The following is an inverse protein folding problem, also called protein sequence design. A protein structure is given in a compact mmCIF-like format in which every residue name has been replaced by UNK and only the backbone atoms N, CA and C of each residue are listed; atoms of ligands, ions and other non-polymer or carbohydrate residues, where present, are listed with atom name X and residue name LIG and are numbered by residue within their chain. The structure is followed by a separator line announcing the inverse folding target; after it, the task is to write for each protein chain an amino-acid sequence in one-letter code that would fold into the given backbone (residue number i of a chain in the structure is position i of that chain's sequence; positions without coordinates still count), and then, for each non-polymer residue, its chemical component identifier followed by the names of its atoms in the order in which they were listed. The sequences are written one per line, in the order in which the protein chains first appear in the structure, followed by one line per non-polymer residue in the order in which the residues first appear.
data_IF_724484867643
#
_entry.id   IF_724484867643
#
_cell.length_a   1.000
_cell.length_b   1.000
_cell.length_c   1.000
_cell.angle_alpha   90.00
_cell.angle_beta   90.00
_cell.angle_gamma   90.00
#
_symmetry.space_group_name_H-M   'P 1'
#
loop_
_entity.id
_entity.type
_entity.pdbx_description
1 polymer ?
#
# COMPACT_ATOMS: atom_id res chain seq x y z
N UNK A 1 -16.66 -43.72 -31.55
CA UNK A 1 -15.97 -44.23 -30.65
C UNK A 1 -15.18 -42.72 -30.53
N UNK A 2 -15.80 -41.51 -30.19
CA UNK A 2 -14.71 -41.02 -29.88
C UNK A 2 -14.57 -39.80 -28.71
N UNK A 3 -13.36 -40.60 -28.00
CA UNK A 3 -12.86 -40.32 -26.92
C UNK A 3 -12.82 -39.14 -26.59
N UNK A 4 -14.07 -38.43 -25.88
CA UNK A 4 -14.06 -36.96 -25.35
C UNK A 4 -13.36 -37.31 -24.09
N UNK A 5 -11.90 -36.73 -23.65
CA UNK A 5 -11.03 -36.33 -22.81
C UNK A 5 -11.90 -35.15 -21.89
N UNK A 6 -12.97 -36.03 -20.28
CA UNK A 6 -12.98 -35.03 -19.90
C UNK A 6 -11.35 -34.53 -18.90
N UNK A 7 -10.97 -33.19 -19.41
CA UNK A 7 -10.38 -32.54 -18.93
C UNK A 7 -10.97 -31.96 -17.28
N UNK A 8 -10.31 -32.17 -16.15
CA UNK A 8 -11.06 -32.52 -15.02
C UNK A 8 -10.21 -31.13 -14.69
N UNK A 9 -10.85 -29.66 -14.70
CA UNK A 9 -10.39 -28.28 -14.35
C UNK A 9 -11.00 -27.97 -13.04
N UNK A 10 -9.99 -28.73 -12.19
CA UNK A 10 -10.51 -28.02 -10.52
C UNK A 10 -9.91 -26.65 -10.69
N UNK A 11 -11.58 -26.49 -10.80
CA UNK A 11 -11.12 -24.76 -10.30
C UNK A 11 -9.92 -24.48 -9.01
N UNK A 12 -8.62 -24.24 -9.29
CA UNK A 12 -8.11 -23.30 -8.40
C UNK A 12 -8.53 -22.13 -8.09
N UNK A 13 -9.57 -22.15 -6.92
CA UNK A 13 -10.06 -20.98 -6.63
C UNK A 13 -8.65 -20.19 -6.03
N UNK A 14 -8.08 -18.83 -6.91
CA UNK A 14 -7.43 -17.93 -6.55
C UNK A 14 -7.63 -17.66 -4.87
N UNK A 15 -8.57 -18.05 -4.32
CA UNK A 15 -8.50 -17.94 -2.62
C UNK A 15 -7.54 -18.52 -1.71
N UNK A 16 -6.69 -19.57 -2.30
CA UNK A 16 -5.57 -20.51 -1.65
C UNK A 16 -4.75 -19.70 -1.46
N UNK A 17 -4.26 -18.79 -2.48
CA UNK A 17 -2.91 -17.70 -2.76
C UNK A 17 -2.51 -17.49 -1.14
N UNK A 18 -2.98 -17.24 -0.09
CA UNK A 18 -2.07 -17.09 0.99
C UNK A 18 -2.45 -17.36 2.59
N UNK A 19 -2.61 -18.81 1.98
CA UNK A 19 -2.62 -19.90 3.20
C UNK A 19 -1.66 -21.00 3.28
N UNK A 20 -0.34 -20.55 1.90
CA UNK A 20 0.69 -20.76 2.01
C UNK A 20 2.04 -20.48 2.98
N UNK A 21 2.59 -20.92 3.31
CA UNK A 21 4.39 -20.82 3.61
C UNK A 21 4.56 -19.36 3.35
N UNK A 22 5.30 -18.80 4.08
CA UNK A 22 6.03 -17.38 4.15
C UNK A 22 7.21 -17.79 2.83
N UNK A 23 7.89 -18.83 2.62
CA UNK A 23 8.57 -19.13 1.81
C UNK A 23 7.87 -18.58 0.23
N UNK A 24 6.72 -19.14 0.22
CA UNK A 24 5.78 -19.08 -0.55
C UNK A 24 5.52 -17.60 -1.48
N UNK A 25 5.35 -16.72 -0.49
CA UNK A 25 5.24 -14.82 -0.67
C UNK A 25 6.87 -14.65 -1.13
N UNK A 26 7.88 -14.97 -0.58
CA UNK A 26 9.25 -14.09 -0.73
C UNK A 26 9.61 -14.88 -1.94
N UNK A 27 9.45 -15.93 -2.62
CA UNK A 27 9.63 -16.25 -3.59
C UNK A 27 8.76 -15.84 -4.99
N UNK A 28 7.27 -15.57 -4.21
CA UNK A 28 6.36 -14.77 -5.60
C UNK A 28 6.84 -13.05 -5.86
N UNK A 29 7.72 -12.65 -4.56
CA UNK A 29 8.27 -11.11 -4.61
C UNK A 29 9.01 -11.30 -5.56
N UNK A 30 9.59 -12.20 -5.20
CA UNK A 30 11.32 -12.56 -5.82
C UNK A 30 11.36 -13.10 -7.77
N UNK A 31 10.30 -14.01 -7.81
CA UNK A 31 10.04 -13.87 -9.16
C UNK A 31 9.06 -12.67 -10.21
N UNK A 32 8.25 -11.87 -9.17
CA UNK A 32 7.74 -10.54 -9.82
C UNK A 32 8.47 -9.49 -10.34
N UNK A 33 10.00 -9.48 -9.33
CA UNK A 33 11.05 -8.71 -9.30
C UNK A 33 12.02 -9.03 -10.59
N UNK A 34 12.33 -10.23 -10.38
CA UNK A 34 13.25 -11.17 -11.65
C UNK A 34 12.86 -10.92 -13.12
N UNK A 35 11.46 -11.30 -13.38
CA UNK A 35 10.50 -10.73 -14.23
C UNK A 35 10.91 -9.29 -15.06
N UNK A 36 11.37 -8.28 -14.28
CA UNK A 36 11.47 -7.04 -14.67
C UNK A 36 13.02 -6.98 -14.94
N UNK A 37 13.78 -8.15 -14.77
CA UNK A 37 15.24 -7.99 -14.88
C UNK A 37 15.85 -7.75 -14.09
N UNK A 38 15.39 -7.53 -12.22
CA UNK A 38 15.91 -7.14 -11.61
C UNK A 38 16.73 -8.13 -10.51
N UNK A 39 18.10 -7.96 -10.32
CA UNK A 39 18.44 -9.37 -9.28
C UNK A 39 17.93 -9.13 -7.97
N UNK A 40 17.12 -9.87 -7.42
CA UNK A 40 16.21 -10.09 -6.05
C UNK A 40 17.55 -9.72 -5.15
N UNK A 41 18.55 -11.07 -5.19
CA UNK A 41 20.01 -10.84 -3.97
C UNK A 41 20.63 -9.76 -3.88
N UNK A 42 20.39 -8.60 -4.94
CA UNK A 42 21.35 -7.26 -4.73
C UNK A 42 19.77 -6.23 -4.17
N UNK A 43 18.45 -6.66 -4.77
CA UNK A 43 17.27 -5.63 -4.18
C UNK A 43 17.12 -5.59 -3.36
N UNK A 44 16.90 -6.94 -2.40
CA UNK A 44 16.11 -7.17 -1.49
C UNK A 44 16.85 -6.50 -0.32
N UNK A 45 18.19 -6.92 0.13
CA UNK A 45 19.32 -6.19 0.92
C UNK A 45 18.91 -4.63 0.52
N UNK A 46 19.00 -3.95 -0.49
CA UNK A 46 18.83 -2.74 -0.42
C UNK A 46 17.91 -2.13 0.03
N UNK A 47 16.60 -2.08 -0.50
CA UNK A 47 15.40 -2.20 0.17
C UNK A 47 15.62 -1.84 1.66
N UNK A 48 16.22 -2.78 2.82
CA UNK A 48 16.76 -2.49 4.16
C UNK A 48 17.46 -1.35 4.68
N UNK A 49 18.82 -1.41 3.21
CA UNK A 49 19.40 -0.49 3.92
C UNK A 49 19.02 0.98 3.28
N UNK A 50 18.27 1.39 2.15
CA UNK A 50 18.09 2.72 1.84
C UNK A 50 16.72 2.80 2.23
N UNK A 51 16.02 1.88 3.22
CA UNK A 51 14.84 2.34 3.65
C UNK A 51 13.62 2.63 2.47
N UNK A 52 13.86 1.38 1.11
CA UNK A 52 12.88 1.48 0.10
C UNK A 52 11.89 0.65 0.21
N UNK A 53 10.39 0.84 -0.15
CA UNK A 53 9.96 -0.04 -0.51
C UNK A 53 9.26 0.04 -2.10
N UNK A 54 8.84 -1.63 -2.44
CA UNK A 54 7.92 -1.76 -3.98
C UNK A 54 6.87 -1.62 -3.97
N UNK A 55 6.02 -0.96 -4.81
CA UNK A 55 4.58 -0.66 -4.68
C UNK A 55 3.94 -0.59 -6.16
N UNK A 56 3.00 -0.18 -5.85
CA UNK A 56 2.30 -0.44 -7.20
C UNK A 56 1.50 -1.82 -7.90
N UNK A 57 1.79 -1.21 -9.27
CA UNK A 57 1.07 -2.75 -9.63
C UNK A 57 2.77 -3.95 -9.77
N UNK A 58 3.43 -3.72 -9.75
CA UNK A 58 4.44 -4.61 -9.27
C UNK A 58 3.95 -5.47 -8.14
N UNK A 59 3.39 -5.61 -7.09
CA UNK A 59 2.39 -6.24 -6.42
C UNK A 59 1.37 -7.28 -6.68
N UNK A 60 0.93 -6.45 -7.90
CA UNK A 60 -0.60 -7.35 -8.68
C UNK A 60 -0.36 -9.32 -8.66
N UNK A 61 1.00 -8.97 -9.25
CA UNK A 61 1.22 -10.91 -9.50
C UNK A 61 1.54 -11.72 -8.15
N UNK A 62 2.06 -10.89 -6.77
CA UNK A 62 2.42 -11.21 -5.98
C UNK A 62 1.03 -12.37 -5.14
N UNK A 63 -0.01 -11.41 -5.18
CA UNK A 63 -1.26 -11.44 -4.95
C UNK A 63 -2.00 -12.70 -5.71
N UNK A 64 -1.96 -12.63 -7.11
CA UNK A 64 -2.52 -12.59 -7.98
C UNK A 64 -1.60 -13.19 -9.30
N UNK A 65 -1.55 -14.86 -9.26
CA UNK A 65 -0.67 -15.33 -10.62
C UNK A 65 -1.48 -14.33 -11.89
N UNK A 66 -2.96 -14.79 -11.95
CA UNK A 66 -3.43 -14.03 -13.66
C UNK A 66 -3.54 -12.32 -13.51
N UNK A 67 -2.73 -11.65 -12.64
CA UNK A 67 -2.41 -10.54 -13.32
C UNK A 67 -1.60 -10.07 -14.12
N UNK A 68 -1.94 -9.23 -14.99
CA UNK A 68 -0.90 -8.77 -16.04
C UNK A 68 0.27 -8.08 -15.68
N UNK A 69 1.35 -8.37 -16.19
CA UNK A 69 3.06 -8.07 -15.43
C UNK A 69 3.42 -6.99 -16.34
N UNK A 70 3.17 -6.30 -16.84
CA UNK A 70 3.78 -5.39 -17.62
C UNK A 70 4.04 -4.27 -17.16
N UNK A 71 3.85 -3.11 -16.25
CA UNK A 71 4.54 -1.39 -16.23
C UNK A 71 5.81 -1.56 -15.55
N UNK A 72 6.66 -2.34 -14.99
CA UNK A 72 7.85 -1.89 -14.59
C UNK A 72 8.06 -2.10 -13.43
N UNK A 73 8.99 -1.60 -12.26
CA UNK A 73 9.29 -1.34 -10.90
C UNK A 73 8.82 -0.25 -9.84
N UNK A 74 7.88 0.12 -9.28
CA UNK A 74 7.83 1.12 -8.63
C UNK A 74 8.47 1.50 -7.19
N UNK A 75 9.87 1.94 -7.07
CA UNK A 75 10.36 2.12 -5.58
C UNK A 75 10.60 3.32 -5.70
N UNK A 76 9.57 3.18 -3.44
CA UNK A 76 9.48 4.54 -3.11
C UNK A 76 10.40 4.65 -2.16
N UNK A 77 11.67 5.34 -2.44
CA UNK A 77 12.68 6.37 -1.23
C UNK A 77 12.03 7.61 -0.38
N UNK A 78 12.68 7.31 1.07
CA UNK A 78 12.75 8.67 1.58
C UNK A 78 13.91 9.59 0.63
N UNK A 79 13.73 10.78 0.60
CA UNK A 79 14.69 11.98 -0.07
C UNK A 79 15.94 11.47 0.71
N UNK A 80 16.36 11.42 1.64
CA UNK A 80 17.46 11.34 2.31
C UNK A 80 18.38 10.70 1.24
N UNK A 81 17.50 9.31 0.88
CA UNK A 81 17.96 7.88 0.45
C UNK A 81 18.03 7.87 -0.86
N UNK A 82 17.80 9.25 -1.73
CA UNK A 82 17.32 9.19 -3.04
C UNK A 82 18.47 9.34 -4.05
N UNK A 83 19.64 9.78 -3.77
CA UNK A 83 21.14 9.62 -4.51
C UNK A 83 21.50 8.28 -3.80
N UNK A 84 22.39 7.65 -3.01
CA UNK A 84 22.30 6.03 -2.57
C UNK A 84 21.75 5.31 -3.60
N UNK A 85 20.41 5.41 -3.39
CA UNK A 85 19.51 4.39 -4.32
C UNK A 85 19.67 4.69 -5.44
N UNK A 86 19.77 5.59 -6.49
CA UNK A 86 19.98 5.99 -7.41
C UNK A 86 20.98 5.41 -8.13
N UNK A 87 22.48 5.83 -7.51
CA UNK A 87 23.61 5.09 -7.70
C UNK A 87 23.57 3.45 -7.27
N UNK A 88 23.30 3.06 -6.50
CA UNK A 88 22.57 1.98 -6.75
C UNK A 88 21.60 1.05 -7.94
N UNK A 89 20.83 1.99 -8.23
CA UNK A 89 20.10 1.67 -9.62
C UNK A 89 21.35 1.41 -10.70
N UNK A 90 22.36 2.23 -10.58
CA UNK A 90 22.30 2.89 -11.70
C UNK A 90 24.11 1.39 -12.05
N UNK A 91 24.98 1.83 -11.08
CA UNK A 91 25.73 0.86 -10.68
C UNK A 91 25.41 -0.95 -10.59
N UNK A 92 24.71 -1.06 -9.53
CA UNK A 92 24.99 -2.55 -9.14
C UNK A 92 23.55 -3.13 -9.98
N UNK A 93 22.43 -2.31 -10.34
CA UNK A 93 21.98 -3.38 -11.02
C UNK A 93 21.76 -2.68 -12.46
N UNK A 94 22.58 -1.85 -13.17
CA UNK A 94 23.25 -1.64 -14.55
C UNK A 94 21.55 -0.80 -14.89
N UNK A 95 20.69 -0.35 -14.39
CA UNK A 95 20.00 0.32 -15.47
C UNK A 95 20.66 2.13 -15.57
N UNK A 96 20.12 2.33 -16.89
CA UNK A 96 20.25 3.76 -17.15
C UNK A 96 18.99 4.40 -16.96
N UNK A 97 19.46 5.64 -15.79
CA UNK A 97 18.89 7.00 -15.42
C UNK A 97 18.43 7.36 -16.74
N UNK A 98 16.53 7.82 -17.34
CA UNK A 98 16.22 8.32 -18.54
C UNK A 98 15.96 9.62 -18.15
N UNK A 99 16.71 10.53 -19.24
CA UNK A 99 16.05 12.27 -19.80
C UNK A 99 15.08 12.35 -19.74
N UNK A 100 14.07 11.68 -19.96
CA UNK A 100 12.51 11.51 -20.63
C UNK A 100 12.18 12.70 -19.48
N UNK A 101 10.85 13.32 -18.97
CA UNK A 101 10.48 13.74 -18.13
C UNK A 101 9.57 12.75 -17.54
N UNK A 102 9.34 12.57 -16.36
CA UNK A 102 8.06 11.54 -15.68
C UNK A 102 6.91 12.69 -15.46
N UNK A 103 5.86 12.16 -15.95
CA UNK A 103 4.75 12.98 -15.24
C UNK A 103 4.47 13.21 -14.10
N UNK A 104 4.45 14.28 -13.60
CA UNK A 104 3.62 14.53 -12.09
C UNK A 104 3.12 13.69 -11.68
N UNK A 105 2.97 13.06 -10.32
CA UNK A 105 2.03 11.98 -9.94
C UNK A 105 1.02 13.28 -8.84
N UNK A 106 -0.57 13.48 -10.07
CA UNK A 106 -0.88 14.36 -9.46
C UNK A 106 -1.63 14.26 -7.99
N UNK A 107 -0.61 15.30 -7.05
CA UNK A 107 -1.69 15.62 -5.62
C UNK A 107 -1.10 14.67 -4.40
N UNK A 108 -1.00 14.14 -4.65
CA UNK A 108 -0.19 12.79 -3.71
C UNK A 108 0.35 13.77 -2.60
N UNK A 109 0.12 14.11 -0.91
CA UNK A 109 0.61 14.56 -0.15
C UNK A 109 1.92 13.67 0.30
N UNK A 110 3.14 14.57 0.11
CA UNK A 110 4.57 14.00 0.29
C UNK A 110 5.09 13.54 -0.69
N UNK A 111 4.63 13.25 -1.58
CA UNK A 111 5.71 13.39 -3.16
C UNK A 111 6.44 14.94 -3.60
N UNK A 112 7.65 14.16 -3.84
CA UNK A 112 9.03 14.85 -4.17
C UNK A 112 8.78 15.10 -5.56
N UNK A 113 9.18 13.78 -6.30
CA UNK A 113 9.64 13.36 -7.68
C UNK A 113 9.43 12.39 -7.94
N UNK A 114 9.36 11.38 -9.59
CA UNK A 114 10.25 10.68 -9.90
C UNK A 114 11.48 10.83 -10.78
N UNK A 115 11.93 9.98 -10.53
CA UNK A 115 13.13 9.22 -10.90
C UNK A 115 12.95 7.94 -12.45
N UNK A 116 13.39 8.16 -13.52
CA UNK A 116 13.19 6.93 -14.12
C UNK A 116 13.98 6.31 -14.91
N UNK A 117 14.17 4.52 -14.71
CA UNK A 117 15.41 4.16 -14.96
C UNK A 117 15.27 2.79 -15.97
N UNK A 118 16.03 2.86 -16.63
CA UNK A 118 15.70 1.70 -17.87
C UNK A 118 16.56 0.83 -18.34
N UNK A 119 16.73 -0.72 -18.63
CA UNK A 119 17.51 -1.31 -18.45
C UNK A 119 16.96 -2.17 -19.95
N UNK A 120 17.21 -2.44 -21.12
CA UNK A 120 16.38 -3.45 -22.18
C UNK A 120 15.07 -2.26 -22.39
N UNK A 121 14.03 -3.48 -22.40
CA UNK A 121 12.51 -3.23 -22.05
C UNK A 121 12.13 -3.04 -20.82
N UNK A 122 12.94 -3.10 -19.73
CA UNK A 122 12.73 -3.14 -17.93
C UNK A 122 12.27 -1.49 -18.04
N UNK A 123 12.00 -1.67 -16.59
CA UNK A 123 11.80 0.18 -16.75
C UNK A 123 11.53 0.04 -14.81
N UNK A 124 12.41 0.93 -14.28
CA UNK A 124 11.85 1.22 -12.77
C UNK A 124 11.77 2.70 -12.52
N UNK A 125 10.76 2.82 -11.58
CA UNK A 125 10.54 4.22 -11.32
C UNK A 125 10.82 4.56 -10.08
N UNK A 126 11.96 5.21 -9.59
CA UNK A 126 11.96 5.50 -8.51
C UNK A 126 11.36 7.29 -8.13
N UNK A 127 10.55 6.73 -7.26
CA UNK A 127 9.67 7.47 -6.47
C UNK A 127 10.01 8.31 -4.98
N UNK A 128 10.15 9.65 -5.19
CA UNK A 128 10.82 10.15 -4.09
C UNK A 128 10.22 10.90 -3.45
N UNK A 129 9.83 10.44 -2.03
CA UNK A 129 9.29 11.13 -0.92
C UNK A 129 10.05 11.69 -0.04
N UNK A 130 8.77 12.88 0.25
CA UNK A 130 9.33 14.22 1.62
C UNK A 130 9.28 13.18 2.76
N UNK A 131 8.70 12.15 3.68
CA UNK A 131 9.42 11.75 4.82
C UNK A 131 9.98 10.74 4.73
N UNK A 132 10.52 10.60 5.82
CA UNK A 132 11.86 9.38 6.26
C UNK A 132 11.10 8.38 6.57
N UNK A 133 9.82 8.11 6.21
CA UNK A 133 9.13 6.50 5.64
C UNK A 133 8.37 6.69 4.66
N UNK A 134 8.81 5.54 3.52
CA UNK A 134 8.52 5.47 2.65
C UNK A 134 7.13 4.97 2.37
N UNK A 135 6.83 4.38 3.23
CA UNK A 135 5.67 3.92 3.40
C UNK A 135 4.25 4.71 3.66
N UNK A 136 5.03 5.79 3.79
CA UNK A 136 3.59 6.55 3.82
C UNK A 136 2.51 7.51 3.09
N UNK A 137 3.63 7.55 1.74
CA UNK A 137 2.98 7.42 0.16
C UNK A 137 1.58 6.70 0.12
N UNK A 138 1.74 5.28 0.31
CA UNK A 138 0.75 4.75 -0.36
C UNK A 138 -0.49 4.64 0.34
N UNK A 139 -0.90 4.95 1.52
CA UNK A 139 -2.20 5.66 1.94
C UNK A 139 -2.72 6.94 0.90
N UNK A 140 -2.02 7.43 0.28
CA UNK A 140 -2.41 8.59 -0.34
C UNK A 140 -2.96 8.10 -1.68
N UNK A 141 -2.62 6.91 -2.15
CA UNK A 141 -2.76 6.49 -3.39
C UNK A 141 -4.38 6.42 -3.76
N UNK A 142 -5.00 6.23 -4.65
CA UNK A 142 -5.85 6.09 -5.12
C UNK A 142 -6.88 5.11 -4.74
N UNK A 143 -6.40 4.12 -4.89
CA UNK A 143 -7.47 2.87 -4.46
C UNK A 143 -6.84 1.87 -3.66
N UNK A 144 -7.46 1.13 -2.50
CA UNK A 144 -6.79 0.38 -1.73
C UNK A 144 -6.63 -0.96 -2.28
N UNK A 145 -6.45 -1.19 -3.46
CA UNK A 145 -5.59 -2.12 -4.46
C UNK A 145 -4.02 -1.57 -4.47
N UNK A 146 -4.05 -0.64 -4.55
CA UNK A 146 -2.12 0.00 -4.34
C UNK A 146 -1.54 0.28 -2.82
N UNK A 147 -2.82 -0.16 -2.15
CA UNK A 147 -2.08 0.03 -0.42
C UNK A 147 -1.46 -0.67 0.05
N UNK A 148 -0.55 -1.22 -0.72
CA UNK A 148 0.43 -2.57 -0.40
C UNK A 148 1.55 -1.89 -1.15
N UNK A 149 2.38 -2.66 0.39
CA UNK A 149 4.09 -2.35 -0.52
C UNK A 149 5.07 -3.88 0.41
N UNK A 150 6.29 -3.99 -0.86
CA UNK A 150 7.47 -4.76 -0.08
C UNK A 150 8.23 -4.10 0.49
N UNK A 151 8.38 -4.29 1.95
CA UNK A 151 10.16 -3.81 2.28
C UNK A 151 10.84 -4.78 2.24
N UNK A 152 12.15 -4.69 2.60
CA UNK A 152 13.22 -5.48 2.47
C UNK A 152 12.87 -6.51 4.12
N UNK A 153 11.72 -6.59 4.51
CA UNK A 153 11.45 -7.51 5.95
C UNK A 153 10.33 -8.74 5.48
N UNK A 154 9.33 -7.98 4.40
CA UNK A 154 8.25 -8.85 3.95
C UNK A 154 7.47 -8.07 2.68
N UNK A 155 6.29 -8.56 2.96
CA UNK A 155 5.08 -8.22 2.35
C UNK A 155 3.88 -7.36 3.26
N UNK A 156 3.47 -6.10 3.07
CA UNK A 156 2.51 -5.60 3.84
C UNK A 156 1.17 -5.18 2.70
N UNK A 157 0.20 -5.69 3.34
CA UNK A 157 -1.14 -5.19 3.16
C UNK A 157 -2.13 -4.87 3.63
N UNK A 158 -2.26 -3.43 3.32
CA UNK A 158 -2.85 -2.65 4.49
C UNK A 158 -4.87 -3.35 4.78
N UNK A 159 -5.43 -3.75 3.62
CA UNK A 159 -6.55 -4.04 3.45
C UNK A 159 -6.72 -5.45 2.79
N UNK A 160 -6.37 -6.49 3.51
CA UNK A 160 -6.11 -7.77 3.16
C UNK A 160 -7.73 -8.34 2.40
N UNK A 161 -8.83 -7.90 3.48
CA UNK A 161 -10.22 -8.34 3.16
C UNK A 161 -10.63 -8.28 2.28
N UNK A 162 -10.17 -6.68 1.87
CA UNK A 162 -10.51 -6.23 0.05
C UNK A 162 -9.60 -7.25 -0.85
N UNK A 163 -8.10 -6.87 -0.88
CA UNK A 163 -7.28 -7.41 -1.52
C UNK A 163 -7.72 -8.43 -2.01
N UNK A 164 -7.12 -9.37 -1.24
CA UNK A 164 -7.64 -10.83 -1.58
C UNK A 164 -8.88 -11.35 -2.05
N UNK A 165 -9.92 -10.91 -2.11
CA UNK A 165 -11.12 -11.01 -2.47
C UNK A 165 -11.36 -10.36 -3.73
N UNK A 166 -10.32 -9.98 -4.60
CA UNK A 166 -10.02 -9.24 -5.54
C UNK A 166 -11.13 -7.66 -5.66
N UNK A 167 -11.67 -6.96 -4.66
CA UNK A 167 -11.85 -5.90 -4.20
C UNK A 167 -11.10 -4.26 -3.92
N UNK A 168 -11.97 -3.40 -4.30
CA UNK A 168 -11.01 -2.45 -4.13
C UNK A 168 -12.11 -0.74 -4.16
N UNK A 169 -11.81 -0.29 -3.17
CA UNK A 169 -12.57 0.89 -2.90
C UNK A 169 -11.60 2.20 -3.04
N UNK A 170 -12.04 2.78 -4.14
CA UNK A 170 -11.31 4.30 -4.06
C UNK A 170 -11.10 4.68 -2.72
N UNK A 171 -9.65 5.39 -2.44
CA UNK A 171 -9.29 6.66 -1.53
C UNK A 171 -10.58 7.74 -1.49
N UNK A 172 -11.12 8.28 -0.65
CA UNK A 172 -11.99 9.69 -0.66
C UNK A 172 -10.98 10.56 -0.30
N UNK A 173 -10.13 10.61 -0.22
CA UNK A 173 -8.92 11.47 0.31
C UNK A 173 -8.09 12.01 -1.14
N UNK A 174 -8.07 11.33 -2.01
CA UNK A 174 -7.39 11.43 -2.72
C UNK A 174 -8.23 12.00 -4.13
N UNK A 175 -9.33 11.91 -3.82
CA UNK A 175 -10.04 12.69 -4.56
C UNK A 175 -10.66 14.36 -4.42
N UNK A 176 -9.98 14.71 -3.17
CA UNK A 176 -10.61 16.02 -2.70
C UNK A 176 -9.54 17.25 -3.45
N UNK A 177 -8.46 16.65 -4.20
CA UNK A 177 -7.04 17.40 -4.55
C UNK A 177 -7.06 17.57 -6.04
N UNK A 178 -7.42 16.73 -7.03
CA UNK A 178 -6.16 16.61 -7.83
C UNK A 178 -6.98 16.05 -9.46
N UNK A 179 -8.01 14.95 -9.14
CA UNK A 179 -8.10 13.99 -10.47
C UNK A 179 -9.55 14.65 -11.04
N UNK A 180 -9.01 15.21 -12.47
CA UNK A 180 -10.46 15.21 -13.67
C UNK A 180 -11.14 13.56 -13.85
N UNK A 181 -12.48 14.05 -13.91
CA UNK A 181 -13.03 13.12 -14.22
C UNK A 181 -12.71 12.00 -15.34
N UNK A 182 -11.92 12.14 -16.29
CA UNK A 182 -10.83 11.06 -17.11
C UNK A 182 -10.23 10.32 -16.43
N UNK A 183 -8.89 11.16 -15.87
CA UNK A 183 -7.81 10.51 -15.20
C UNK A 183 -9.00 9.31 -13.93
N UNK A 184 -9.83 9.73 -13.33
CA UNK A 184 -10.84 8.71 -12.58
C UNK A 184 -11.24 7.21 -13.53
N UNK A 185 -11.76 7.55 -14.81
CA UNK A 185 -12.47 6.71 -15.62
C UNK A 185 -11.24 5.75 -15.92
N UNK A 186 -10.03 6.16 -16.56
CA UNK A 186 -8.97 5.69 -17.02
C UNK A 186 -8.17 4.55 -15.81
N UNK A 187 -8.28 5.29 -14.27
CA UNK A 187 -7.91 4.28 -13.38
C UNK A 187 -8.99 3.23 -12.65
N UNK A 188 -10.36 3.28 -12.83
CA UNK A 188 -10.93 2.41 -12.85
C UNK A 188 -11.10 1.38 -13.98
N UNK A 189 -11.02 1.54 -15.17
CA UNK A 189 -10.64 0.94 -16.32
C UNK A 189 -9.11 -0.06 -15.98
N UNK A 190 -8.05 0.55 -15.98
CA UNK A 190 -7.27 0.19 -15.15
C UNK A 190 -7.35 -1.09 -14.26
N UNK A 191 -7.80 -0.90 -13.42
CA UNK A 191 -7.74 -1.92 -12.23
C UNK A 191 -9.15 -2.86 -12.29
N UNK A 192 -10.34 -2.54 -13.67
CA UNK A 192 -11.14 -3.81 -13.59
C UNK A 192 -10.58 -4.51 -14.83
N UNK A 193 -9.35 -3.87 -15.72
CA UNK A 193 -8.88 -4.93 -16.81
C UNK A 193 -7.66 -5.80 -16.26
N UNK A 194 -7.71 -5.52 -14.69
CA UNK A 194 -6.45 -6.28 -13.70
C UNK A 194 -7.46 -7.56 -13.41
N UNK A 195 -9.14 -7.30 -13.15
CA UNK A 195 -10.16 -8.57 -12.86
C UNK A 195 -10.24 -8.15 -11.66
N UNK A 196 -10.17 -6.95 -11.20
CA UNK A 196 -10.53 -6.26 -9.91
C UNK A 196 -12.02 -5.68 -9.91
N UNK A 197 -12.87 -6.09 -8.82
CA UNK A 197 -14.50 -5.14 -8.68
C UNK A 197 -13.66 -4.24 -8.04
N UNK A 198 -13.59 -3.02 -8.37
CA UNK A 198 -13.60 -1.45 -8.03
C UNK A 198 -14.99 -0.89 -7.70
N UNK A 199 -15.04 -0.81 -6.09
CA UNK A 199 -16.07 0.46 -6.37
C UNK A 199 -15.89 2.23 -5.54
N UNK A 200 -16.58 2.78 -5.74
CA UNK A 200 -15.81 4.40 -4.84
C UNK A 200 -16.30 4.34 -3.69
N UNK A 201 -17.69 3.52 -3.38
CA UNK A 201 -17.32 3.51 -1.72
C UNK A 201 -17.51 1.88 -1.21
N UNK A 202 -17.44 2.14 0.13
CA UNK A 202 -16.87 0.40 0.39
C UNK A 202 -18.32 -0.11 0.45
N UNK A 203 -19.30 0.35 0.93
CA UNK A 203 -21.07 0.04 1.38
C UNK A 203 -21.49 -0.82 -0.16
N UNK A 204 -21.12 -0.23 -1.60
CA UNK A 204 -21.28 -0.61 -2.91
C UNK A 204 -21.09 -1.86 -2.90
N UNK A 205 -19.95 -2.57 -1.88
CA UNK A 205 -19.74 -3.93 -2.10
C UNK A 205 -20.71 -4.76 -1.23
N UNK A 206 -21.24 -5.77 -1.76
CA UNK A 206 -21.99 -6.82 -1.14
C UNK A 206 -21.72 -7.22 -0.10
N UNK A 207 -20.70 -7.70 0.42
CA UNK A 207 -19.93 -8.11 1.66
C UNK A 207 -19.64 -6.93 2.39
N UNK A 208 -19.89 -5.78 1.90
CA UNK A 208 -19.33 -4.64 3.44
C UNK A 208 -20.71 -4.08 3.50
N UNK A 209 -21.93 -4.38 2.81
CA UNK A 209 -22.86 -3.32 2.73
C UNK A 209 -23.44 -2.77 4.32
N UNK A 210 -22.98 -4.16 5.39
CA UNK A 210 -23.68 -3.86 6.61
C UNK A 210 -22.48 -3.66 7.18
N UNK A 211 -21.44 -3.14 7.10
CA UNK A 211 -19.99 -2.86 8.29
C UNK A 211 -20.73 -1.83 8.57
N UNK A 212 -19.75 -1.14 10.27
CA UNK A 212 -19.79 -0.62 11.13
C UNK A 212 -19.09 0.21 10.80
N UNK A 213 -19.46 1.98 10.34
CA UNK A 213 -18.32 2.76 9.94
C UNK A 213 -17.26 3.23 11.35
N UNK A 214 -16.30 3.38 10.92
CA UNK A 214 -15.23 3.57 12.05
C UNK A 214 -14.82 2.66 12.88
N UNK A 215 -15.24 1.69 12.62
CA UNK A 215 -15.28 0.21 13.14
C UNK A 215 -14.21 -1.14 12.26
N UNK A 216 -15.32 -0.91 11.51
CA UNK A 216 -15.19 -2.30 10.67
C UNK A 216 -13.45 -1.78 9.95
N UNK A 217 -12.61 -2.99 9.86
CA UNK A 217 -10.83 -2.43 9.59
C UNK A 217 -10.92 -2.52 8.17
N UNK A 218 -11.55 -2.53 7.04
CA UNK A 218 -12.27 -2.46 5.96
C UNK A 218 -12.50 -0.53 5.41
N UNK A 219 -13.77 -0.34 6.27
CA UNK A 219 -14.24 0.79 6.60
C UNK A 219 -13.33 2.25 6.38
N UNK A 220 -13.40 2.89 5.08
CA UNK A 220 -12.27 4.37 4.64
C UNK A 220 -12.32 5.29 6.45
N UNK A 221 -13.56 5.25 6.55
CA UNK A 221 -13.82 6.06 8.10
C UNK A 221 -12.57 5.59 9.34
N UNK A 222 -12.50 4.10 9.63
CA UNK A 222 -11.21 3.76 10.54
C UNK A 222 -10.55 3.97 10.67
N UNK A 223 -10.00 4.22 11.86
CA UNK A 223 -8.50 4.68 11.77
C UNK A 223 -7.94 3.30 12.39
N UNK A 224 -6.49 3.20 11.55
CA UNK A 224 -5.67 1.77 11.01
C UNK A 224 -4.57 2.25 11.80
N UNK A 225 -3.68 1.17 11.59
CA UNK A 225 -2.35 1.44 12.34
C UNK A 225 -1.71 0.02 11.47
N UNK A 226 -0.22 0.20 11.12
CA UNK A 226 0.18 -1.19 10.08
C UNK A 226 0.37 -2.09 11.18
N UNK A 227 0.31 -1.98 12.91
CA UNK A 227 0.40 -3.19 13.46
C UNK A 227 -1.37 -3.42 13.86
N UNK A 228 -2.24 -3.15 13.12
CA UNK A 228 -3.25 -3.38 13.92
C UNK A 228 -3.98 -4.90 13.30
N UNK A 229 -5.06 -5.43 13.49
CA UNK A 229 -5.15 -6.64 13.56
C UNK A 229 -6.16 -6.71 12.07
N UNK A 230 -6.28 -5.99 11.33
CA UNK A 230 -6.77 -5.77 10.27
C UNK A 230 -5.78 -5.72 8.98
N UNK A 231 -4.78 -5.85 9.59
CA UNK A 231 -3.62 -5.57 8.22
C UNK A 231 -3.12 -6.62 7.82
N UNK A 232 -2.29 -7.31 6.67
CA UNK A 232 -1.87 -8.72 6.76
C UNK A 232 0.12 -8.34 6.55
N UNK A 233 1.03 -8.93 7.51
CA UNK A 233 2.34 -8.91 7.33
C UNK A 233 2.48 -10.12 7.04
N UNK A 234 3.31 -10.32 5.95
CA UNK A 234 4.00 -12.01 6.10
C UNK A 234 5.53 -11.18 5.91
N UNK A 235 6.40 -11.72 6.77
CA UNK A 235 7.87 -11.58 6.51
C UNK A 235 8.60 -12.65 5.90
N UNK A 236 9.48 -11.96 5.38
CA UNK A 236 10.40 -12.69 4.59
C UNK A 236 11.51 -13.98 5.58
N UNK A 237 12.06 -15.24 5.21
CA UNK A 237 12.19 -16.19 6.06
C UNK A 237 13.54 -15.80 6.03
N UNK A 238 14.28 -15.04 4.99
CA UNK A 238 15.68 -14.42 4.93
C UNK A 238 15.56 -13.33 6.63
N UNK A 239 14.54 -13.04 7.16
CA UNK A 239 14.44 -12.10 8.23
C UNK A 239 14.03 -12.66 9.61
N UNK A 240 13.39 -14.03 9.57
CA UNK A 240 12.87 -14.51 10.78
C UNK A 240 13.75 -14.75 11.95
N UNK A 241 14.99 -14.97 11.45
CA UNK A 241 16.37 -14.95 12.57
C UNK A 241 16.48 -14.22 13.45
N UNK A 242 16.05 -12.74 13.44
CA UNK A 242 16.68 -11.51 13.78
C UNK A 242 15.68 -10.80 14.59
N UNK A 243 14.53 -11.07 15.12
CA UNK A 243 13.94 -10.19 16.37
C UNK A 243 12.50 -11.08 16.47
N UNK A 244 12.43 -10.80 17.83
CA UNK A 244 10.77 -11.44 18.25
C UNK A 244 10.04 -10.75 17.90
N UNK A 245 10.07 -9.79 17.11
CA UNK A 245 8.77 -9.04 16.87
C UNK A 245 9.27 -8.79 15.10
N UNK A 246 8.02 -8.80 14.43
CA UNK A 246 8.40 -8.84 12.77
C UNK A 246 8.44 -7.19 12.66
N UNK A 247 9.40 -6.90 11.71
CA UNK A 247 9.62 -5.40 11.97
C UNK A 247 8.94 -5.27 10.35
N UNK A 248 8.23 -4.50 9.83
CA UNK A 248 7.30 -4.37 9.13
C UNK A 248 8.30 -3.44 7.71
N UNK A 249 8.35 -2.28 8.78
CA UNK A 249 9.11 -1.33 7.55
C UNK A 249 10.49 -0.89 8.08
N UNK A 250 10.90 -0.25 9.38
CA UNK A 250 11.79 -0.09 9.66
C UNK A 250 12.55 -0.22 11.09
N UNK A 251 11.66 -0.81 11.68
CA UNK A 251 11.39 -1.05 13.40
C UNK A 251 11.03 0.30 14.38
N UNK A 252 11.20 1.34 13.79
CA UNK A 252 10.85 2.60 14.28
C UNK A 252 9.66 3.53 14.51
N UNK A 253 9.04 3.40 13.33
CA UNK A 253 7.63 4.11 13.04
C UNK A 253 6.79 2.98 12.68
N UNK A 254 5.59 2.95 13.52
CA UNK A 254 4.51 2.68 12.73
C UNK A 254 3.90 3.80 12.14
N UNK A 255 2.78 3.77 11.17
CA UNK A 255 2.51 4.56 10.38
C UNK A 255 0.42 4.14 10.65
N UNK A 256 0.23 5.51 10.90
CA UNK A 256 -1.46 5.32 11.40
C UNK A 256 -2.24 6.36 10.05
N UNK A 257 -3.14 5.16 9.66
CA UNK A 257 -3.92 6.13 8.77
C UNK A 257 -5.22 5.82 8.82
N UNK A 258 -6.11 7.25 8.28
CA UNK A 258 -7.68 6.76 7.91
C UNK A 258 -7.86 7.83 6.60
N UNK A 259 -8.54 6.97 5.65
CA UNK A 259 -8.53 7.10 4.45
C UNK A 259 -9.46 8.38 4.47
N UNK A 260 -11.02 8.51 5.55
CA UNK A 260 -11.45 9.64 5.61
C UNK A 260 -13.12 9.35 4.55
N UNK A 261 -13.48 10.24 4.05
CA UNK A 261 -14.57 10.25 2.85
C UNK A 261 -15.72 10.51 3.87
N UNK A 262 -17.17 10.38 3.42
CA UNK A 262 -18.32 10.24 3.71
C UNK A 262 -18.67 8.92 4.40
N UNK A 263 -19.30 8.68 5.64
CA UNK A 263 -19.83 7.31 5.72
C UNK A 263 -20.58 6.71 4.97
N UNK A 264 -21.11 5.47 4.87
CA UNK A 264 -21.85 4.81 3.94
C UNK A 264 -23.27 5.08 4.04
N UNK A 265 -23.89 5.23 4.94
CA UNK A 265 -24.93 5.34 5.67
C UNK A 265 -25.19 6.73 6.06
N UNK A 266 -25.18 7.91 5.85
CA UNK A 266 -25.37 9.26 6.74
C UNK A 266 -25.89 9.31 7.76
N UNK A 267 -25.45 10.02 8.74
CA UNK A 267 -24.86 11.71 8.47
C UNK A 267 -23.88 11.84 9.61
N UNK A 268 -23.11 12.86 9.05
CA UNK A 268 -21.75 12.80 9.66
C UNK A 268 -20.61 12.89 8.67
N UNK A 269 -19.93 14.19 8.75
CA UNK A 269 -18.49 14.71 7.96
C UNK A 269 -17.73 14.37 8.89
N UNK A 270 -16.69 12.82 8.73
CA UNK A 270 -15.38 12.79 8.86
C UNK A 270 -14.53 13.31 7.35
N UNK A 271 -14.00 14.49 8.10
CA UNK A 271 -13.53 14.96 6.75
C UNK A 271 -12.18 15.28 7.28
N UNK A 272 -11.10 14.71 6.49
CA UNK A 272 -9.99 14.78 6.55
C UNK A 272 -9.33 13.20 6.17
N UNK A 273 -8.19 13.17 5.20
CA UNK A 273 -7.04 11.98 4.89
C UNK A 273 -6.20 12.31 6.56
N UNK A 274 -5.96 11.52 7.39
CA UNK A 274 -5.22 11.95 8.34
C UNK A 274 -4.09 10.65 8.32
N UNK A 275 -3.08 10.75 7.67
CA UNK A 275 -1.82 10.07 7.75
C UNK A 275 -0.57 10.67 8.34
N UNK A 276 0.31 10.21 9.35
CA UNK A 276 1.25 9.97 10.26
C UNK A 276 1.89 9.26 10.53
N UNK A 277 2.98 9.78 10.35
CA UNK A 277 4.31 8.39 10.94
C UNK A 277 4.72 8.98 12.52
N UNK A 278 4.60 7.61 13.52
CA UNK A 278 4.64 7.86 15.05
C UNK A 278 5.70 7.09 15.12
N UNK A 279 6.58 7.15 16.24
CA UNK A 279 7.58 6.04 17.29
C UNK A 279 6.83 5.00 17.56
N UNK A 280 7.12 3.77 17.06
CA UNK A 280 6.46 2.53 17.66
C UNK A 280 6.43 2.14 18.94
N UNK A 281 7.22 2.82 19.87
CA UNK A 281 7.10 2.38 21.44
C UNK A 281 5.90 3.86 21.74
N UNK A 282 5.17 4.58 20.89
CA UNK A 282 4.11 5.94 21.28
C UNK A 282 2.95 5.18 20.83
N UNK A 283 2.69 4.42 19.37
CA UNK A 283 2.27 4.04 18.98
C UNK A 283 0.78 2.60 19.51
N UNK A 284 0.21 3.00 21.00
CA UNK A 284 -0.90 2.77 21.95
C UNK A 284 -2.13 3.55 21.23
N UNK A 285 -2.98 3.30 19.95
CA UNK A 285 -4.22 3.87 19.74
C UNK A 285 -5.37 3.12 20.60
N UNK A 286 -5.53 3.83 21.42
CA UNK A 286 -6.57 3.52 22.24
C UNK A 286 -7.92 4.81 21.89
N UNK A 287 -9.13 3.88 20.76
CA UNK A 287 -10.52 4.87 20.91
C UNK A 287 -11.45 4.33 21.60
N UNK A 288 -11.79 5.67 22.37
CA UNK A 288 -12.20 5.32 23.54
C UNK A 288 -14.02 5.96 23.17
N UNK A 289 -13.84 6.07 21.91
CA UNK A 289 -15.77 6.96 21.99
C UNK A 289 -16.14 6.80 19.98
N UNK A 290 -17.35 7.15 20.32
CA UNK A 290 -17.64 6.98 18.57
C UNK A 290 -17.27 8.10 18.32
N UNK A 291 -16.82 9.80 18.98
CA UNK A 291 -15.95 10.81 18.44
C UNK A 291 -14.72 10.33 18.70
N UNK A 292 -14.07 10.32 17.75
CA UNK A 292 -12.55 9.55 17.61
C UNK A 292 -11.57 10.97 18.27
N UNK A 293 -11.45 10.38 19.23
CA UNK A 293 -10.50 11.29 19.93
C UNK A 293 -8.96 10.49 19.90
N UNK A 294 -8.33 11.20 19.34
CA UNK A 294 -6.67 10.17 18.88
C UNK A 294 -6.28 11.06 20.31
N UNK A 295 -5.96 10.03 21.42
CA UNK A 295 -5.06 10.16 22.31
C UNK A 295 -3.94 9.26 22.41
N UNK A 296 -2.35 9.53 21.80
CA UNK A 296 -1.23 9.47 22.05
C UNK A 296 -0.81 9.03 23.31
N UNK A 297 -0.30 7.76 23.79
CA UNK A 297 -0.08 8.08 25.29
C UNK A 297 1.58 7.28 24.91
N UNK A 298 1.93 8.34 25.44
CA UNK A 298 4.10 8.35 25.52
C UNK A 298 4.09 7.15 26.71
N UNK A 299 4.70 6.55 26.90
CA UNK A 299 5.43 5.54 27.93
C UNK A 299 5.83 6.47 28.82
N UNK A 300 5.88 7.99 29.07
CA UNK A 300 6.43 8.89 30.05
C UNK A 300 5.40 9.05 30.77
N UNK A 301 3.87 8.44 30.86
CA UNK A 301 3.00 9.25 31.29
C UNK A 301 2.48 10.22 30.62
N UNK A 302 3.60 11.00 29.86
CA UNK A 302 2.65 12.42 29.47
C UNK A 302 1.74 12.09 28.78
N UNK A 303 0.34 12.45 28.97
CA UNK A 303 -0.72 12.48 28.23
C UNK A 303 -0.82 14.03 27.42
N UNK A 304 -0.52 13.51 26.17
CA UNK A 304 -0.89 15.01 24.33
C UNK A 304 -1.71 14.65 24.29
N UNK A 305 -2.77 15.87 24.71
CA UNK A 305 -4.19 15.87 23.97
C UNK A 305 -4.05 16.55 22.79
N UNK A 306 -3.95 15.91 21.75
CA UNK A 306 -4.10 16.84 20.86
C UNK A 306 -5.64 17.42 20.13
N UNK A 307 -5.37 18.35 20.25
CA UNK A 307 -6.90 19.10 20.63
C UNK A 307 -8.50 18.80 19.90
N UNK A 308 -9.52 19.00 20.65
CA UNK A 308 -10.95 18.55 19.98
C UNK A 308 -10.90 18.85 18.31
N UNK A 309 -10.91 18.36 17.44
CA UNK A 309 -11.09 18.56 15.94
C UNK A 309 -12.63 19.80 15.85
N UNK A 310 -11.78 20.76 15.23
CA UNK A 310 -12.57 22.12 14.89
C UNK A 310 -14.26 21.82 14.71
N UNK A 311 -14.86 21.59 15.29
CA UNK A 311 -16.83 21.69 15.25
C UNK A 311 -17.29 22.86 13.86
N UNK A 312 -16.29 23.39 13.59
CA UNK A 312 -16.50 24.60 12.53
C UNK A 312 -15.46 24.89 11.83
N UNK A 313 -16.27 24.36 10.54
CA UNK A 313 -15.93 24.86 9.50
C UNK A 313 -17.84 25.27 8.50
N UNK A 314 -17.50 26.56 8.86
CA UNK A 314 -18.31 27.41 8.10
C UNK A 314 -18.61 27.00 6.59
N UNK A 315 -19.74 26.70 6.15
CA UNK A 315 -20.29 26.58 4.54
C UNK A 315 -19.77 28.27 3.67
N UNK A 316 -18.63 27.93 2.48
CA UNK A 316 -18.58 28.58 1.52
C UNK A 316 -18.22 27.60 0.20
#
# INVERSE_FOLDING_TARGET
MSDTETVDSTEYTDSDVLASDDAEVEWRVRDAVEEEGINWDLLGPALRRYKTIITGSTLHPVFFKTASRRTGVDLCTPLKQEEPMAFFIENDLTFAESSEPVGQYPGYAGFVRVRRFHKDEHTIYLIVVADDNAATIIFNFYSTLDMNFVSGYGLFCAYPELTLNKLSTTNPSAFDTSLDGSQFRRINAKIRNRGFTHNNQLCDHSDFRDHVCGTSKSCPSTLRSMHDSGTLFVPFESTLTQAPTPTIYDGVHSIIWSLGGRPCRGEGLFTGLVVFSVPIFEAQVSITSPKQVLTLTTRRGENTRHSDFPDKCGLY
#
